data_IF_439566087503
#
_entry.id   IF_439566087503
#
_cell.length_a   1.000
_cell.length_b   1.000
_cell.length_c   1.000
_cell.angle_alpha   90.00
_cell.angle_beta   90.00
_cell.angle_gamma   90.00
#
_symmetry.space_group_name_H-M   'P 1'
#
loop_
_entity.id
_entity.type
_entity.pdbx_description
1 polymer ?
#
# COMPACT_ATOMS: atom_id res chain seq x y z
N UNK A 1 -22.85 0.56 21.05
CA UNK A 1 -21.94 1.42 19.65
C UNK A 1 -21.18 -0.18 19.29
N UNK A 2 -21.95 -1.22 18.95
CA UNK A 2 -21.12 -3.10 18.61
C UNK A 2 -20.98 -3.49 17.12
N UNK A 3 -22.12 -2.55 16.58
CA UNK A 3 -22.65 -3.15 14.85
C UNK A 3 -21.33 -2.69 14.04
N UNK A 4 -20.76 -1.69 14.01
CA UNK A 4 -20.21 -0.69 12.98
C UNK A 4 -18.72 -1.40 13.05
N UNK A 5 -17.65 -1.73 14.41
CA UNK A 5 -16.74 -2.60 14.19
C UNK A 5 -16.78 -4.11 13.55
N UNK A 6 -17.97 -4.69 13.74
CA UNK A 6 -18.12 -5.98 12.78
C UNK A 6 -18.19 -5.84 12.00
N UNK A 7 -18.82 -4.90 11.36
CA UNK A 7 -19.24 -4.66 9.70
C UNK A 7 -17.82 -3.81 9.28
N UNK A 8 -16.84 -3.69 9.43
CA UNK A 8 -15.47 -3.19 8.97
C UNK A 8 -14.85 -4.07 9.01
N UNK A 9 -14.62 -5.10 9.90
CA UNK A 9 -13.90 -6.56 9.50
C UNK A 9 -14.15 -7.24 8.71
N UNK A 10 -15.63 -7.48 8.39
CA UNK A 10 -16.28 -8.19 7.44
C UNK A 10 -16.30 -7.82 6.19
N UNK A 11 -16.08 -6.58 5.73
CA UNK A 11 -16.00 -5.83 4.35
C UNK A 11 -14.19 -6.06 4.32
N UNK A 12 -13.76 -6.18 5.04
CA UNK A 12 -12.18 -5.89 5.09
C UNK A 12 -11.53 -7.22 4.39
N UNK A 13 -12.35 -8.27 5.11
CA UNK A 13 -12.13 -9.68 5.07
C UNK A 13 -13.04 -10.35 3.58
N UNK A 14 -13.90 -9.78 3.60
CA UNK A 14 -14.49 -9.77 1.65
C UNK A 14 -14.02 -9.45 0.71
N UNK A 15 -13.35 -7.96 0.82
CA UNK A 15 -12.42 -7.28 -0.55
C UNK A 15 -11.41 -8.10 -0.14
N UNK A 16 -10.43 -8.85 1.01
CA UNK A 16 -9.43 -9.21 1.15
C UNK A 16 -9.47 -10.69 0.42
N UNK A 17 -10.56 -11.30 0.19
CA UNK A 17 -11.04 -12.39 -0.67
C UNK A 17 -11.32 -12.56 -1.99
N UNK A 18 -12.08 -11.32 -2.43
CA UNK A 18 -11.88 -11.42 -3.74
C UNK A 18 -10.51 -10.66 -4.41
N UNK A 19 -9.18 -10.88 -3.69
CA UNK A 19 -7.87 -10.47 -4.47
C UNK A 19 -7.57 -11.81 -4.77
N UNK A 20 -8.08 -13.34 -3.71
CA UNK A 20 -7.59 -14.48 -4.36
C UNK A 20 -9.05 -15.35 -4.30
N UNK A 21 -9.54 -15.10 -4.90
CA UNK A 21 -11.09 -15.77 -6.02
C UNK A 21 -11.49 -14.29 -6.70
N UNK A 22 -11.18 -15.22 -8.01
CA UNK A 22 -11.61 -14.58 -9.34
C UNK A 22 -12.24 -14.95 -10.24
N UNK A 23 -13.61 -14.39 -11.06
CA UNK A 23 -14.23 -15.16 -11.87
C UNK A 23 -13.51 -15.24 -13.15
N UNK A 24 -13.43 -16.13 -13.70
CA UNK A 24 -12.94 -16.13 -15.09
C UNK A 24 -14.24 -15.52 -15.82
N UNK A 25 -14.20 -14.86 -17.54
CA UNK A 25 -14.74 -14.92 -18.26
C UNK A 25 -16.40 -15.16 -18.34
N UNK A 26 -16.19 -16.72 -18.11
CA UNK A 26 -17.12 -17.52 -18.16
C UNK A 26 -18.00 -17.95 -16.91
N UNK A 27 -17.40 -16.84 -15.74
CA UNK A 27 -18.32 -17.01 -14.63
C UNK A 27 -17.76 -17.92 -13.40
N UNK A 28 -16.73 -19.12 -14.14
CA UNK A 28 -16.22 -19.77 -12.94
C UNK A 28 -15.32 -19.25 -12.01
N UNK A 29 -15.19 -19.67 -10.94
CA UNK A 29 -14.12 -19.00 -9.84
C UNK A 29 -13.04 -19.51 -9.95
N UNK A 30 -12.21 -18.69 -9.80
CA UNK A 30 -10.25 -19.57 -9.61
C UNK A 30 -9.98 -18.82 -8.29
N UNK A 31 -9.00 -19.87 -7.65
CA UNK A 31 -8.87 -19.36 -6.55
C UNK A 31 -7.12 -19.80 -6.05
N UNK A 32 -6.65 -18.35 -5.61
CA UNK A 32 -5.04 -18.73 -5.52
C UNK A 32 -4.91 -18.74 -3.69
N UNK A 33 -3.96 -19.64 -3.11
CA UNK A 33 -3.72 -19.29 -2.14
C UNK A 33 -3.07 -18.07 -1.45
N UNK A 34 -3.41 -17.15 -0.15
CA UNK A 34 -3.45 -16.43 0.79
C UNK A 34 -1.80 -16.78 0.62
N UNK A 35 -1.48 -17.63 1.51
CA UNK A 35 -0.22 -17.51 1.69
C UNK A 35 0.88 -18.54 0.79
N UNK A 36 0.28 -18.52 -0.72
CA UNK A 36 1.64 -18.21 -1.52
C UNK A 36 1.06 -17.17 -2.31
N UNK A 37 1.09 -16.11 -2.33
CA UNK A 37 0.64 -14.74 -3.27
C UNK A 37 1.09 -15.25 -4.84
N UNK A 38 2.33 -15.69 -4.54
CA UNK A 38 2.69 -16.27 -5.96
C UNK A 38 2.13 -17.67 -6.75
N UNK A 39 1.76 -18.11 -6.16
CA UNK A 39 0.96 -19.73 -6.53
C UNK A 39 -0.09 -19.18 -7.61
N UNK A 40 -0.17 -20.55 -8.28
CA UNK A 40 -0.95 -20.61 -9.31
C UNK A 40 -2.70 -20.56 -8.64
N UNK A 41 -3.25 -19.81 -10.10
CA UNK A 41 -4.97 -20.06 -10.06
C UNK A 41 -4.72 -21.46 -9.87
N UNK A 42 -6.51 -21.76 -9.17
CA UNK A 42 -6.75 -23.20 -9.40
C UNK A 42 -8.30 -23.01 -9.30
N UNK A 43 -8.93 -24.40 -10.23
CA UNK A 43 -10.22 -24.45 -9.15
C UNK A 43 -10.78 -26.39 -9.56
N UNK A 44 -11.60 -26.64 -8.66
CA UNK A 44 -12.00 -27.89 -8.27
C UNK A 44 -12.99 -27.95 -9.42
N UNK A 45 -13.35 -29.04 -10.14
CA UNK A 45 -14.39 -29.39 -11.05
C UNK A 45 -14.77 -30.71 -10.53
N UNK A 46 -16.05 -31.06 -10.44
CA UNK A 46 -16.44 -32.29 -10.20
C UNK A 46 -17.72 -32.99 -11.16
N UNK A 47 -17.09 -34.34 -11.87
CA UNK A 47 -17.74 -35.09 -12.89
C UNK A 47 -18.32 -36.28 -12.35
N UNK A 48 -19.81 -36.58 -12.78
CA UNK A 48 -20.44 -37.32 -11.91
C UNK A 48 -19.69 -38.58 -12.81
N UNK A 49 -19.49 -40.10 -12.06
CA UNK A 49 -19.35 -40.94 -12.90
C UNK A 49 -20.44 -42.31 -12.71
N UNK A 50 -20.09 -43.10 -13.19
CA UNK A 50 -20.66 -44.25 -13.91
C UNK A 50 -21.48 -45.04 -12.78
N UNK A 51 -20.14 -45.51 -11.37
CA UNK A 51 -21.23 -45.50 -10.43
C UNK A 51 -21.66 -45.12 -9.50
N UNK A 52 -22.02 -43.59 -9.52
CA UNK A 52 -23.18 -42.82 -8.95
C UNK A 52 -22.22 -42.16 -7.82
N UNK A 53 -20.79 -42.17 -8.50
CA UNK A 53 -19.72 -41.30 -7.40
C UNK A 53 -19.62 -40.37 -8.08
N UNK A 54 -18.73 -38.77 -7.28
CA UNK A 54 -18.17 -37.38 -8.50
C UNK A 54 -16.96 -37.59 -8.68
N UNK A 55 -16.32 -37.31 -9.69
CA UNK A 55 -14.57 -37.28 -9.72
C UNK A 55 -14.22 -35.66 -9.70
N UNK A 56 -13.33 -35.56 -8.35
CA UNK A 56 -12.78 -34.18 -8.56
C UNK A 56 -11.80 -34.06 -9.51
N UNK A 57 -11.37 -33.15 -10.47
CA UNK A 57 -10.50 -32.61 -11.09
C UNK A 57 -10.20 -31.06 -10.61
N UNK A 58 -8.56 -31.19 -10.17
CA UNK A 58 -7.93 -29.97 -9.96
C UNK A 58 -7.89 -29.51 -11.25
N UNK A 59 -7.87 -28.24 -11.68
CA UNK A 59 -7.61 -27.18 -12.52
C UNK A 59 -6.69 -26.15 -12.31
N UNK A 60 -5.75 -26.12 -13.37
CA UNK A 60 -4.66 -25.13 -12.81
C UNK A 60 -4.97 -23.89 -14.14
N UNK A 61 -4.96 -22.59 -14.11
CA UNK A 61 -5.14 -21.84 -14.79
C UNK A 61 -3.35 -21.76 -15.12
N UNK A 62 -3.51 -21.38 -16.56
CA UNK A 62 -2.14 -21.26 -17.08
C UNK A 62 -2.14 -20.15 -18.05
N UNK A 63 -0.96 -19.94 -19.15
CA UNK A 63 -1.18 -18.47 -19.97
C UNK A 63 -1.80 -17.40 -19.70
N UNK A 64 -2.59 -17.18 -20.43
CA UNK A 64 -3.64 -16.20 -21.04
C UNK A 64 -4.33 -16.15 -19.65
N UNK A 65 -4.99 -16.98 -19.44
CA UNK A 65 -6.12 -16.71 -17.96
C UNK A 65 -5.51 -16.58 -17.02
N UNK A 66 -4.50 -17.18 -16.61
CA UNK A 66 -3.84 -16.72 -15.41
C UNK A 66 -2.93 -15.44 -15.13
N UNK A 67 -2.91 -14.68 -16.27
CA UNK A 67 -2.49 -13.35 -16.25
C UNK A 67 -3.56 -11.99 -16.62
N UNK A 68 -5.25 -12.83 -16.85
CA UNK A 68 -5.98 -11.80 -16.69
C UNK A 68 -6.63 -12.45 -15.01
N UNK A 69 -6.68 -13.16 -14.69
CA UNK A 69 -6.81 -13.21 -13.19
C UNK A 69 -5.65 -12.62 -12.22
N UNK A 70 -4.64 -12.59 -12.34
CA UNK A 70 -3.37 -11.35 -12.11
C UNK A 70 -3.93 -10.22 -11.95
N UNK A 71 -4.04 -9.81 -13.28
CA UNK A 71 -4.93 -8.39 -13.61
C UNK A 71 -5.71 -7.75 -12.69
N UNK A 72 -7.06 -9.13 -12.65
CA UNK A 72 -8.22 -8.45 -12.21
C UNK A 72 -7.53 -8.78 -10.41
N UNK A 73 -6.81 -9.46 -9.80
CA UNK A 73 -6.59 -9.26 -8.27
C UNK A 73 -5.57 -8.21 -8.16
N UNK A 74 -4.92 -7.69 -9.22
CA UNK A 74 -4.28 -6.78 -9.07
C UNK A 74 -4.68 -5.44 -8.52
N UNK A 75 -6.44 -5.49 -9.63
CA UNK A 75 -6.98 -3.91 -9.72
C UNK A 75 -7.80 -3.96 -8.15
N UNK A 76 -8.43 -4.89 -7.97
CA UNK A 76 -8.78 -5.27 -6.23
C UNK A 76 -7.96 -5.03 -5.70
N UNK A 77 -6.32 -5.77 -5.51
CA UNK A 77 -5.41 -5.25 -4.32
C UNK A 77 -5.14 -4.11 -4.45
N UNK A 78 -5.13 -3.29 -5.27
CA UNK A 78 -4.66 -1.44 -5.10
C UNK A 78 -5.86 -0.66 -5.20
N UNK A 79 -6.90 -1.36 -5.72
CA UNK A 79 -8.35 -0.40 -5.03
C UNK A 79 -8.61 -0.43 -3.54
N UNK A 80 -8.60 -1.85 -3.18
CA UNK A 80 -8.28 -1.97 -1.41
C UNK A 80 -7.44 -1.24 -0.90
N UNK A 81 -5.93 -1.07 -1.26
CA UNK A 81 -5.56 -0.18 -0.62
C UNK A 81 -5.28 1.32 -0.66
N UNK A 82 -5.84 1.86 -1.99
CA UNK A 82 -6.29 2.87 -2.12
C UNK A 82 -7.35 3.42 -1.00
N UNK A 83 -8.49 2.33 -1.37
CA UNK A 83 -9.44 3.06 -0.56
C UNK A 83 -9.47 2.82 1.34
N UNK A 84 -8.28 2.14 2.10
CA UNK A 84 -7.57 2.42 3.19
C UNK A 84 -6.03 2.02 3.22
N UNK A 85 -5.75 3.40 2.87
CA UNK A 85 -4.19 3.81 2.96
C UNK A 85 -3.81 3.99 4.24
N UNK A 86 -2.65 3.46 4.66
CA UNK A 86 -1.97 3.15 5.71
C UNK A 86 -1.77 5.03 6.58
N UNK A 87 -2.69 4.96 8.21
CA UNK A 87 -2.62 6.33 8.70
C UNK A 87 -0.40 6.37 8.46
N UNK A 88 -0.45 7.77 8.13
CA UNK A 88 1.12 8.01 8.21
C UNK A 88 1.38 8.37 9.87
N UNK A 89 2.26 7.72 9.85
CA UNK A 89 3.61 7.89 11.29
C UNK A 89 3.96 9.30 11.66
N UNK A 90 4.27 9.68 12.73
CA UNK A 90 4.74 11.10 13.49
C UNK A 90 6.05 11.02 12.99
N UNK A 91 7.00 11.31 12.07
CA UNK A 91 8.41 11.87 12.01
C UNK A 91 9.26 12.68 13.10
N UNK A 92 8.09 13.12 13.87
CA UNK A 92 8.42 14.01 14.97
C UNK A 92 8.13 13.65 16.67
N UNK A 93 7.28 12.51 16.49
CA UNK A 93 7.54 11.80 17.45
C UNK A 93 7.81 10.26 17.42
N UNK A 94 8.54 10.27 18.41
CA UNK A 94 9.21 8.57 18.41
C UNK A 94 9.19 7.98 20.20
N UNK A 95 9.03 6.49 19.35
CA UNK A 95 9.22 5.75 20.65
C UNK A 95 10.25 6.06 21.54
N UNK A 96 10.15 5.92 22.89
CA UNK A 96 11.61 6.13 24.37
C UNK A 96 11.66 5.44 24.94
N UNK A 97 10.38 4.49 25.03
CA UNK A 97 10.12 3.16 26.17
C UNK A 97 11.35 2.49 26.28
N UNK A 98 12.22 2.47 25.66
CA UNK A 98 13.33 1.49 25.79
C UNK A 98 15.00 2.49 26.64
N UNK A 99 13.96 3.90 26.30
CA UNK A 99 15.02 4.80 26.97
C UNK A 99 14.87 4.90 28.57
N UNK A 100 16.50 4.93 29.30
CA UNK A 100 16.66 4.42 31.00
C UNK A 100 17.46 5.42 31.71
N UNK A 101 17.92 6.65 31.02
CA UNK A 101 18.60 8.04 31.43
C UNK A 101 17.38 9.10 30.58
N UNK A 102 17.01 9.80 31.79
CA UNK A 102 16.91 9.56 33.06
C UNK A 102 16.21 8.96 33.95
N UNK A 103 17.10 8.54 35.08
CA UNK A 103 15.93 7.02 35.16
C UNK A 103 14.36 7.35 35.62
N UNK A 104 13.49 6.04 35.27
CA UNK A 104 12.04 6.36 35.47
C UNK A 104 11.52 6.66 36.84
N UNK A 105 10.56 7.33 36.91
CA UNK A 105 10.16 7.91 38.11
C UNK A 105 8.77 7.27 38.73
N UNK A 106 8.30 7.51 39.48
CA UNK A 106 6.84 6.92 39.61
C UNK A 106 5.43 7.96 39.41
N UNK A 107 4.41 7.26 38.83
CA UNK A 107 3.81 7.91 38.03
C UNK A 107 3.68 8.65 36.48
N UNK A 108 5.21 8.32 35.90
CA UNK A 108 5.34 8.25 34.50
C UNK A 108 4.99 7.19 33.47
N UNK A 109 4.10 8.02 32.92
CA UNK A 109 2.93 7.49 31.90
C UNK A 109 3.76 6.99 30.27
N UNK A 110 4.41 7.60 30.26
CA UNK A 110 4.69 7.73 28.66
C UNK A 110 6.50 8.60 28.26
N UNK A 111 7.32 7.89 27.27
CA UNK A 111 8.27 8.77 26.98
C UNK A 111 8.15 8.67 25.71
N UNK A 112 8.85 9.34 24.91
CA UNK A 112 8.66 9.70 23.23
C UNK A 112 10.25 10.97 23.31
N UNK A 113 10.56 10.59 22.57
CA UNK A 113 11.39 11.49 21.68
C UNK A 113 10.43 12.35 20.51
N UNK A 114 10.78 14.00 21.39
CA UNK A 114 10.15 14.50 20.49
C UNK A 114 10.70 15.57 19.45
N UNK A 115 10.90 16.14 18.73
CA UNK A 115 11.33 17.06 17.53
C UNK A 115 10.46 18.53 18.02
N UNK A 116 11.54 19.65 18.63
CA UNK A 116 11.24 21.10 18.83
C UNK A 116 10.98 21.80 17.16
N UNK A 117 9.81 22.23 16.87
CA UNK A 117 9.07 22.80 15.55
C UNK A 117 9.86 23.97 15.67
N UNK A 118 10.09 24.60 16.67
CA UNK A 118 11.03 25.79 16.77
C UNK A 118 12.82 26.08 16.16
N UNK A 119 13.32 24.83 17.00
CA UNK A 119 14.72 24.98 16.99
C UNK A 119 15.13 23.85 16.00
N UNK A 120 14.50 22.88 15.83
CA UNK A 120 14.23 22.02 15.30
C UNK A 120 15.35 20.64 15.61
N UNK A 121 15.58 20.72 17.50
CA UNK A 121 16.23 20.08 18.54
C UNK A 121 15.03 19.08 18.89
N UNK A 122 15.80 17.54 19.11
CA UNK A 122 15.35 16.55 19.33
C UNK A 122 15.37 16.70 21.19
N UNK A 123 14.46 16.27 21.80
CA UNK A 123 14.22 16.04 22.99
C UNK A 123 13.62 14.81 23.66
N UNK A 124 14.04 14.67 24.78
CA UNK A 124 13.15 13.42 25.72
C UNK A 124 12.09 14.22 25.92
N UNK A 125 10.77 13.91 25.85
CA UNK A 125 9.36 14.03 26.31
C UNK A 125 9.30 12.57 26.98
N UNK A 126 9.11 13.59 28.76
CA UNK A 126 8.23 12.56 29.66
C UNK A 126 7.08 12.83 30.23
N UNK A 127 6.34 12.19 30.08
CA UNK A 127 4.86 12.35 30.72
C UNK A 127 4.34 11.54 31.56
N UNK A 128 4.13 12.39 32.53
CA UNK A 128 3.74 11.98 34.29
C UNK A 128 2.08 12.18 34.92
N UNK A 129 1.43 11.17 35.58
CA UNK A 129 -0.04 11.19 35.49
C UNK A 129 0.15 11.33 37.42
N UNK A 130 -0.40 11.74 38.29
CA UNK A 130 -0.36 11.37 39.66
C UNK A 130 -2.13 11.92 39.80
N UNK A 131 -2.92 10.75 40.09
CA UNK A 131 -4.21 10.84 40.19
C UNK A 131 -4.75 12.22 41.07
N UNK A 132 -5.69 13.00 40.49
CA UNK A 132 -6.37 13.71 40.98
C UNK A 132 -5.36 15.38 40.60
N UNK A 133 -4.57 15.36 39.78
CA UNK A 133 -3.92 16.31 39.36
C UNK A 133 -3.67 16.40 38.01
N UNK A 134 -3.19 17.63 37.40
CA UNK A 134 -2.76 18.08 36.16
C UNK A 134 -1.85 17.04 35.54
N UNK A 135 -1.52 16.40 34.22
CA UNK A 135 -0.41 15.41 34.02
C UNK A 135 0.85 16.66 33.36
N UNK A 136 2.02 16.56 34.39
CA UNK A 136 2.75 17.03 33.73
C UNK A 136 3.78 16.68 33.23
N UNK A 137 4.70 17.04 32.14
CA UNK A 137 5.56 17.04 30.91
C UNK A 137 6.59 17.80 30.99
N UNK A 138 7.70 16.74 30.65
CA UNK A 138 9.38 17.16 31.24
C UNK A 138 9.58 17.10 29.91
N UNK A 139 10.68 17.84 29.79
CA UNK A 139 11.68 17.65 28.64
C UNK A 139 13.54 17.51 28.89
N UNK A 140 13.64 16.40 28.89
CA UNK A 140 15.50 16.49 28.60
C UNK A 140 16.22 16.21 27.50
N UNK A 141 17.40 16.77 27.79
CA UNK A 141 18.20 16.90 26.68
C UNK A 141 18.77 15.50 26.46
N UNK A 142 18.96 15.11 24.98
CA UNK A 142 19.24 13.86 24.72
C UNK A 142 20.83 14.52 23.80
N UNK A 143 21.58 13.00 23.18
CA UNK A 143 23.22 13.47 23.13
C UNK A 143 22.91 14.20 21.56
N UNK A 144 23.87 14.39 21.28
CA UNK A 144 23.79 14.62 19.56
C UNK A 144 24.15 13.27 18.82
N UNK A 145 24.41 12.27 18.84
CA UNK A 145 24.78 10.62 18.34
C UNK A 145 23.26 10.48 18.25
N UNK A 146 22.30 10.33 19.81
CA UNK A 146 21.23 9.99 19.14
C UNK A 146 20.16 10.79 18.64
N UNK A 147 20.27 12.02 18.50
CA UNK A 147 19.84 12.83 17.71
C UNK A 147 19.60 12.95 16.54
N UNK A 148 20.69 12.93 16.10
CA UNK A 148 21.59 12.26 15.09
C UNK A 148 21.09 10.76 14.39
N UNK A 149 20.74 9.94 15.10
CA UNK A 149 20.06 8.76 14.80
C UNK A 149 18.77 8.93 14.62
N UNK A 150 17.67 9.85 15.51
CA UNK A 150 16.60 9.96 15.53
C UNK A 150 16.27 11.02 14.55
N UNK A 151 17.21 11.64 13.75
CA UNK A 151 16.91 12.47 12.62
C UNK A 151 16.78 11.31 11.22
N UNK A 152 17.96 10.69 11.05
CA UNK A 152 17.73 9.26 10.41
C UNK A 152 16.42 8.59 10.31
N UNK A 153 15.45 7.98 11.49
CA UNK A 153 14.88 7.44 11.70
C UNK A 153 13.34 8.48 11.12
N UNK A 154 13.40 9.69 11.51
CA UNK A 154 12.50 10.65 10.78
C UNK A 154 12.28 10.53 9.72
N UNK A 155 13.59 10.78 8.44
CA UNK A 155 13.45 10.30 6.83
C UNK A 155 12.91 9.15 6.65
N UNK A 156 13.51 8.22 7.38
CA UNK A 156 12.77 6.73 6.89
C UNK A 156 11.46 6.56 6.80
N UNK A 157 10.88 7.43 8.16
CA UNK A 157 9.28 7.29 8.72
C UNK A 157 8.74 8.51 7.35
N UNK A 158 9.40 9.61 7.27
CA UNK A 158 8.89 10.37 5.89
C UNK A 158 8.72 9.71 4.67
N UNK A 159 9.67 9.09 4.04
CA UNK A 159 9.88 8.00 3.29
C UNK A 159 8.97 7.30 2.91
N UNK A 160 8.39 6.80 4.22
CA UNK A 160 7.52 5.55 4.29
C UNK A 160 6.03 5.94 4.20
N UNK A 161 6.08 7.36 4.54
CA UNK A 161 4.33 8.00 4.86
C UNK A 161 4.38 8.56 2.68
N UNK A 162 5.44 8.98 2.26
CA UNK A 162 5.51 9.41 0.81
C UNK A 162 4.79 7.92 0.28
N UNK A 163 6.22 7.02 0.46
CA UNK A 163 5.86 5.76 -0.57
C UNK A 163 4.16 5.06 -0.38
N UNK A 164 3.60 5.61 0.74
CA UNK A 164 2.33 4.96 1.03
C UNK A 164 0.78 5.93 0.38
N UNK A 165 1.28 7.02 -0.35
CA UNK A 165 0.17 8.35 -0.67
C UNK A 165 -0.48 7.66 -1.90
N UNK A 166 -1.46 7.80 -2.08
CA UNK A 166 -2.36 7.63 -2.64
C UNK A 166 -1.85 7.65 -4.67
N UNK A 167 -1.13 8.49 -4.83
CA UNK A 167 -0.03 8.57 -5.67
C UNK A 167 1.00 7.58 -6.09
N UNK A 168 1.73 7.60 -5.05
CA UNK A 168 2.56 6.34 -5.18
C UNK A 168 2.26 4.78 -5.50
N UNK A 169 1.40 4.74 -4.75
CA UNK A 169 0.39 3.57 -4.78
C UNK A 169 -0.05 3.35 -6.50
N UNK A 170 -0.41 4.29 -6.82
CA UNK A 170 -0.91 4.50 -8.30
C UNK A 170 -0.18 4.17 -9.35
N UNK A 171 1.24 4.64 -8.91
CA UNK A 171 2.57 4.66 -9.60
C UNK A 171 3.17 3.09 -10.13
N UNK A 172 3.20 2.82 -8.51
CA UNK A 172 3.40 1.20 -8.34
C UNK A 172 2.98 0.53 -9.13
N UNK A 173 1.42 0.38 -9.39
CA UNK A 173 0.64 -0.18 -10.39
C UNK A 173 0.76 0.12 -11.84
N UNK A 174 1.01 1.13 -12.10
CA UNK A 174 1.55 1.67 -13.50
C UNK A 174 2.53 0.93 -13.73
N UNK A 175 4.02 0.40 -13.16
CA UNK A 175 5.00 -0.54 -13.16
C UNK A 175 4.72 -1.54 -13.37
N UNK A 176 3.91 -2.36 -12.64
CA UNK A 176 3.20 -3.51 -12.41
C UNK A 176 2.40 -3.52 -14.25
N UNK A 177 1.44 -2.58 -14.23
CA UNK A 177 0.50 -2.69 -15.32
C UNK A 177 1.85 -2.80 -16.77
N UNK A 178 2.55 -2.20 -17.27
CA UNK A 178 3.13 -2.13 -18.29
C UNK A 178 4.19 -3.64 -17.98
N UNK A 179 4.94 -3.85 -16.98
CA UNK A 179 5.58 -4.98 -16.54
C UNK A 179 5.30 -6.03 -17.04
N UNK A 180 3.79 -6.27 -16.80
CA UNK A 180 3.12 -8.08 -17.16
C UNK A 180 2.19 -7.67 -18.73
N UNK A 181 2.10 -6.41 -19.02
CA UNK A 181 1.39 -6.07 -20.17
C UNK A 181 0.24 -6.18 -20.11
N UNK A 182 -0.49 -6.04 -19.04
CA UNK A 182 -1.76 -5.68 -18.85
C UNK A 182 -2.64 -4.63 -19.55
N UNK A 183 -2.66 -3.92 -20.57
CA UNK A 183 -2.88 -3.14 -21.22
C UNK A 183 -3.98 -3.90 -22.34
N UNK A 184 -3.68 -5.76 -22.50
CA UNK A 184 -4.33 -6.60 -23.36
C UNK A 184 -5.51 -6.78 -22.88
N UNK A 185 -5.95 -6.75 -21.55
CA UNK A 185 -6.94 -6.75 -20.95
C UNK A 185 -7.87 -5.29 -20.59
N UNK A 186 -7.26 -4.19 -20.00
CA UNK A 186 -7.88 -3.33 -19.74
C UNK A 186 -8.88 -2.72 -20.76
N UNK A 187 -8.86 -3.22 -22.08
CA UNK A 187 -9.41 -2.66 -23.04
C UNK A 187 -11.35 -3.09 -22.99
N UNK A 188 -11.28 -4.22 -21.74
CA UNK A 188 -11.89 -4.76 -21.65
C UNK A 188 -12.80 -4.79 -20.71
N UNK A 189 -11.46 -4.80 -19.74
CA UNK A 189 -12.21 -4.23 -18.21
C UNK A 189 -11.22 -3.21 -17.71
N UNK A 190 -11.88 -1.94 -17.57
CA UNK A 190 -10.90 -0.90 -17.61
C UNK A 190 -10.44 -1.01 -16.27
N UNK A 191 -9.29 -0.34 -16.31
CA UNK A 191 -8.11 -0.01 -14.61
C UNK A 191 -9.87 0.97 -13.68
N UNK A 192 -9.71 0.36 -12.62
CA UNK A 192 -10.57 0.87 -11.49
C UNK A 192 -10.56 2.43 -11.19
N UNK A 193 -11.40 3.24 -11.31
CA UNK A 193 -11.36 4.63 -10.81
C UNK A 193 -10.66 4.79 -9.71
N UNK A 194 -10.22 4.09 -9.00
CA UNK A 194 -10.06 4.32 -8.03
C UNK A 194 -8.10 5.03 -7.90
N UNK A 195 -8.07 4.29 -8.78
CA UNK A 195 -6.42 3.64 -9.24
C UNK A 195 -6.11 5.14 -10.15
N UNK A 196 -7.47 5.44 -11.50
CA UNK A 196 -7.26 6.40 -12.07
C UNK A 196 -7.28 7.89 -11.75
N UNK A 197 -7.97 8.12 -10.93
CA UNK A 197 -7.97 9.24 -9.65
C UNK A 197 -7.14 9.45 -9.51
N UNK A 198 -6.02 8.42 -8.27
CA UNK A 198 -4.83 8.63 -7.69
C UNK A 198 -3.88 9.33 -8.36
N UNK A 199 -3.70 8.52 -9.43
CA UNK A 199 -3.06 9.35 -10.49
C UNK A 199 -2.79 10.57 -11.32
N UNK A 200 -4.36 11.12 -11.67
CA UNK A 200 -4.77 11.98 -12.70
C UNK A 200 -4.73 13.94 -11.76
N UNK A 201 -5.16 13.33 -10.22
CA UNK A 201 -5.56 14.45 -9.41
C UNK A 201 -4.43 14.91 -8.44
N UNK A 202 -3.57 16.21 -7.75
CA UNK A 202 -3.01 16.46 -6.88
C UNK A 202 -3.94 15.84 -5.56
N UNK A 203 -3.30 14.88 -5.08
CA UNK A 203 -4.41 14.27 -3.92
C UNK A 203 -3.64 15.07 -2.44
N UNK A 204 -4.75 15.51 -1.57
CA UNK A 204 -4.41 15.46 0.04
C UNK A 204 -3.47 15.03 0.33
N UNK A 205 -2.48 15.27 0.99
CA UNK A 205 -1.58 14.33 1.82
C UNK A 205 -2.36 14.58 3.12
N UNK A 206 -2.68 13.02 4.16
CA UNK A 206 -2.89 13.17 5.43
C UNK A 206 -1.67 13.61 6.23
N UNK A 207 -1.54 14.06 7.17
CA UNK A 207 -0.14 14.17 8.25
C UNK A 207 -0.87 12.90 9.20
N UNK A 208 0.59 13.30 10.53
CA UNK A 208 0.56 12.19 11.52
C UNK A 208 -0.52 12.60 12.36
N UNK A 209 -1.48 13.97 12.37
CA UNK A 209 -2.68 14.53 13.29
C UNK A 209 -3.26 13.63 13.07
N UNK A 210 -3.89 13.02 11.50
CA UNK A 210 -5.11 12.52 11.10
C UNK A 210 -5.73 12.99 10.12
N UNK A 211 -5.36 14.63 9.98
CA UNK A 211 -6.07 15.32 9.35
C UNK A 211 -5.70 15.38 7.67
N UNK A 212 -6.50 15.48 6.55
CA UNK A 212 -6.13 15.66 5.26
C UNK A 212 -5.45 17.37 4.67
N UNK A 213 -4.51 17.38 4.17
CA UNK A 213 -4.19 18.69 3.65
C UNK A 213 -4.01 19.12 1.87
N UNK A 214 -4.42 19.93 1.80
CA UNK A 214 -3.97 20.39 0.52
C UNK A 214 -3.00 21.55 0.23
N UNK A 215 -2.31 21.64 -0.52
CA UNK A 215 -0.99 22.35 -0.65
C UNK A 215 -1.55 23.68 -1.92
N UNK A 216 -1.29 24.72 -1.44
CA UNK A 216 -1.70 25.20 -2.55
C UNK A 216 -0.52 25.80 -3.43
N UNK A 217 -0.70 27.07 -4.72
CA UNK A 217 0.53 27.49 -5.07
C UNK A 217 1.61 28.20 -4.68
N UNK A 218 1.57 28.52 -3.38
CA UNK A 218 2.30 29.05 -2.55
C UNK A 218 2.71 28.46 -1.77
N UNK A 219 2.59 27.21 -1.80
CA UNK A 219 3.23 26.09 -1.27
C UNK A 219 2.70 25.67 0.90
N UNK A 220 1.65 26.75 0.52
CA UNK A 220 1.21 26.45 2.15
C UNK A 220 0.02 25.07 1.97
N UNK A 221 0.02 24.84 3.39
CA UNK A 221 -0.68 23.21 3.36
C UNK A 221 -2.01 23.82 4.53
N UNK A 222 -2.98 23.75 3.87
CA UNK A 222 -4.38 24.13 5.07
C UNK A 222 -5.52 22.81 4.84
N UNK A 223 -6.36 22.26 5.96
CA UNK A 223 -7.10 21.57 6.40
C UNK A 223 -8.41 22.30 6.79
N UNK A 224 -9.57 21.67 5.92
CA UNK A 224 -10.72 22.02 6.47
C UNK A 224 -10.70 22.28 7.95
N UNK A 225 -11.61 23.35 8.54
CA UNK A 225 -11.53 23.57 9.57
C UNK A 225 -12.87 22.96 10.26
N UNK A 226 -12.95 22.59 11.63
CA UNK A 226 -14.36 22.02 12.13
C UNK A 226 -15.61 22.70 11.84
N UNK A 227 -15.49 23.98 12.28
CA UNK A 227 -16.58 24.85 11.65
C UNK A 227 -16.77 25.57 10.45
N UNK A 228 -15.83 26.62 10.32
CA UNK A 228 -15.79 27.28 8.79
C UNK A 228 -14.37 27.55 8.18
N UNK A 229 -14.26 28.28 7.71
CA UNK A 229 -12.88 28.40 6.83
C UNK A 229 -11.42 27.10 6.84
N UNK A 230 -9.97 27.46 6.98
CA UNK A 230 -9.31 26.54 6.38
C UNK A 230 -8.28 26.53 7.68
N UNK A 231 -7.97 25.75 8.35
CA UNK A 231 -6.74 25.76 9.00
C UNK A 231 -5.33 25.47 8.19
N UNK A 232 -4.42 26.66 8.67
CA UNK A 232 -3.01 26.57 8.15
C UNK A 232 -2.17 25.07 9.14
N UNK A 233 -2.07 23.95 8.11
CA UNK A 233 -0.48 23.57 9.40
C UNK A 233 0.10 24.17 9.51
N UNK A 234 0.99 24.15 10.83
CA UNK A 234 1.91 24.52 11.65
C UNK A 234 2.77 23.91 12.18
N UNK A 235 4.30 24.14 12.68
CA UNK A 235 5.37 23.68 13.24
C UNK A 235 5.79 22.15 12.53
N UNK A 236 5.78 21.23 13.42
CA UNK A 236 5.95 19.68 13.06
C UNK A 236 5.18 19.39 11.85
N UNK A 237 3.64 19.23 11.94
CA UNK A 237 3.04 18.94 10.62
C UNK A 237 3.20 19.80 9.66
N UNK A 238 3.46 21.04 9.35
CA UNK A 238 4.06 21.42 7.96
C UNK A 238 5.18 21.22 7.81
N UNK A 239 6.25 20.61 8.35
CA UNK A 239 7.36 20.32 7.96
C UNK A 239 6.98 18.43 7.55
N UNK A 240 6.17 18.08 8.19
CA UNK A 240 6.08 16.42 7.38
C UNK A 240 5.71 16.62 6.31
N UNK A 241 4.68 17.38 5.90
CA UNK A 241 3.79 17.68 4.88
C UNK A 241 5.21 17.66 3.59
N UNK A 242 5.91 19.39 4.51
CA UNK A 242 6.78 19.50 3.17
C UNK A 242 7.48 18.05 2.72
N UNK A 243 8.15 17.69 3.49
CA UNK A 243 9.21 16.78 3.15
C UNK A 243 8.62 15.39 2.75
N UNK A 244 7.58 14.87 2.99
CA UNK A 244 6.41 14.03 2.25
C UNK A 244 6.36 14.11 1.35
N UNK A 245 5.76 15.76 0.87
CA UNK A 245 5.77 16.10 -0.78
C UNK A 245 6.93 16.34 -1.03
N UNK A 246 8.30 16.28 -0.92
CA UNK A 246 9.20 16.49 -1.46
C UNK A 246 9.67 15.05 -1.40
N UNK A 247 9.46 14.35 -1.10
CA UNK A 247 9.80 12.77 -1.70
C UNK A 247 9.28 11.99 -2.16
N UNK A 248 7.88 12.18 -2.09
CA UNK A 248 6.55 11.52 -2.79
C UNK A 248 7.23 12.21 -4.44
N UNK A 249 7.85 13.43 -4.35
CA UNK A 249 7.78 14.22 -6.15
C UNK A 249 8.60 13.44 -6.75
N UNK A 250 10.03 13.10 -5.50
CA UNK A 250 11.12 12.33 -6.58
C UNK A 250 10.94 10.84 -6.32
N UNK A 251 10.20 10.19 -6.14
CA UNK A 251 9.68 8.74 -6.01
C UNK A 251 8.93 8.95 -7.15
N UNK A 252 7.77 9.58 -8.00
CA UNK A 252 7.34 9.43 -8.09
C UNK A 252 8.11 9.94 -9.97
N UNK A 253 8.93 10.60 -9.86
CA UNK A 253 9.69 10.81 -10.53
C UNK A 253 10.81 9.79 -11.11
N UNK A 254 11.34 8.92 -10.28
CA UNK A 254 11.77 7.29 -10.27
C UNK A 254 10.72 6.33 -11.14
N UNK A 255 9.52 6.33 -10.24
CA UNK A 255 8.70 5.20 -10.61
C UNK A 255 8.49 5.44 -12.10
N UNK A 256 8.07 7.31 -12.48
CA UNK A 256 7.68 7.03 -13.87
C UNK A 256 8.87 6.42 -14.77
N UNK A 257 9.97 6.84 -14.59
CA UNK A 257 11.46 5.90 -15.16
C UNK A 257 10.98 4.50 -15.13
N UNK A 258 11.12 4.07 -14.24
CA UNK A 258 11.02 2.45 -14.19
C UNK A 258 10.09 2.28 -14.99
N UNK A 259 8.02 2.56 -14.89
CA UNK A 259 7.82 2.92 -15.32
C UNK A 259 7.47 2.00 -17.13
N UNK A 260 8.46 3.64 -17.51
CA UNK A 260 8.94 3.56 -19.20
C UNK A 260 9.57 2.30 -19.48
N UNK A 261 10.58 2.73 -18.70
CA UNK A 261 11.33 0.73 -18.52
C UNK A 261 10.95 0.02 -18.97
N UNK A 262 10.06 -0.59 -18.17
CA UNK A 262 9.19 -1.75 -18.07
C UNK A 262 7.74 -1.76 -19.29
N UNK A 263 7.69 -0.83 -19.77
CA UNK A 263 6.84 -0.53 -21.17
C UNK A 263 7.71 -1.15 -21.92
N UNK A 264 9.30 -0.67 -21.83
CA UNK A 264 9.89 -1.07 -23.42
C UNK A 264 10.56 -2.73 -23.09
N UNK A 265 10.98 -3.10 -21.68
CA UNK A 265 11.02 -4.45 -21.33
C UNK A 265 10.16 -5.03 -20.44
N UNK A 266 8.58 -5.07 -21.32
CA UNK A 266 7.98 -6.22 -20.08
C UNK A 266 8.54 -7.35 -19.90
N UNK A 267 8.09 -8.44 -18.91
CA UNK A 267 8.51 -9.51 -18.29
C UNK A 267 7.56 -10.24 -19.40
N UNK A 268 8.02 -11.24 -20.14
CA UNK A 268 7.25 -12.09 -20.76
C UNK A 268 5.89 -12.96 -19.73
N UNK A 269 4.68 -12.83 -20.15
CA UNK A 269 3.95 -13.32 -19.54
C UNK A 269 3.95 -15.30 -19.65
N UNK A 270 3.14 -15.81 -19.15
CA UNK A 270 3.06 -17.27 -19.25
C UNK A 270 2.11 -17.29 -20.37
N UNK A 271 1.38 -16.60 -20.86
CA UNK A 271 0.91 -16.39 -22.31
C UNK A 271 2.12 -16.56 -23.63
N UNK A 272 2.77 -15.75 -23.44
CA UNK A 272 3.84 -15.24 -24.24
C UNK A 272 4.98 -16.47 -23.84
N UNK A 273 5.39 -17.18 -23.33
CA UNK A 273 6.18 -18.23 -22.94
C UNK A 273 5.73 -19.45 -23.55
N UNK A 274 4.18 -19.70 -23.19
CA UNK A 274 3.71 -20.77 -23.91
C UNK A 274 3.62 -20.46 -25.54
N UNK A 275 3.50 -19.33 -25.73
CA UNK A 275 2.80 -19.09 -26.71
C UNK A 275 4.40 -19.40 -27.70
N UNK A 276 5.46 -18.98 -27.41
CA UNK A 276 6.97 -18.91 -27.96
C UNK A 276 7.46 -20.52 -27.86
N UNK A 277 7.02 -21.04 -26.76
CA UNK A 277 7.22 -22.25 -26.81
C UNK A 277 6.31 -23.38 -27.88
N UNK A 278 5.26 -23.05 -28.40
CA UNK A 278 4.22 -23.75 -28.76
C UNK A 278 4.44 -23.30 -30.51
N UNK A 279 5.22 -21.94 -30.79
CA UNK A 279 5.56 -21.68 -31.59
C UNK A 279 7.31 -22.23 -32.46
N UNK A 280 7.82 -22.16 -31.81
CA UNK A 280 9.06 -23.39 -31.32
C UNK A 280 8.87 -24.70 -31.76
N UNK A 281 7.87 -25.75 -31.40
CA UNK A 281 7.74 -26.62 -31.53
C UNK A 281 7.04 -26.70 -32.98
N UNK A 282 5.97 -25.50 -33.47
CA UNK A 282 5.68 -25.58 -34.55
C UNK A 282 7.07 -25.28 -35.99
N UNK A 283 7.77 -24.80 -35.93
CA UNK A 283 8.77 -24.29 -36.18
C UNK A 283 9.79 -25.70 -36.30
N UNK A 284 9.64 -26.12 -35.67
CA UNK A 284 9.95 -27.94 -35.71
C UNK A 284 9.57 -29.03 -36.10
N UNK A 285 8.54 -28.44 -36.84
CA UNK A 285 7.24 -29.69 -37.39
C UNK A 285 6.87 -30.89 -36.18
N UNK A 286 7.19 -30.36 -35.00
CA UNK A 286 6.42 -31.29 -34.09
C UNK A 286 5.11 -30.91 -33.81
N UNK A 287 4.23 -31.61 -34.26
CA UNK A 287 2.68 -31.52 -33.54
C UNK A 287 2.31 -32.31 -32.37
N UNK A 288 1.82 -31.48 -31.44
CA UNK A 288 1.13 -32.38 -29.98
C UNK A 288 0.14 -33.40 -30.44
N UNK A 289 0.24 -34.95 -30.34
CA UNK A 289 -0.64 -35.38 -30.39
C UNK A 289 -1.23 -35.29 -28.80
N UNK A 290 -2.18 -34.61 -28.55
CA UNK A 290 -3.21 -34.80 -27.50
C UNK A 290 -3.46 -36.26 -27.24
N UNK A 291 -3.29 -36.41 -25.70
CA UNK A 291 -3.75 -37.90 -25.83
C UNK A 291 -4.45 -37.33 -24.63
N UNK A 292 -5.32 -38.85 -24.99
CA UNK A 292 -6.86 -38.79 -23.93
C UNK A 292 -6.90 -38.51 -22.56
#
# INVERSE_FOLDING_TARGET
MTGAYLGERWAEKQDINRIYTQPDRSGNEWTRNPEDPQGTWTRTVSAPMPNGGFQETRLVAAGRLADELNYRAANDSYSLGLANPPKPQDPYRLDAKAETHPPREPFETSRDYVRDAQTGQWQLEIRENIDGKIPITRNAPISTERATALESQSQTIIAQNAANTPEAIAARYQIAYNQFGWNEFANREPVPQAITNARTQPQPLQASDGHSYTRDANGEWTTPGTFYGTNPATGNTREELNRTWQSQQAGLQDMASMAEVARSNPTPTQSDLHSQVAGMYARAGITRTDAH
#
